data_IF_586596207584
#
_entry.id   IF_586596207584
#
_cell.length_a   1.000
_cell.length_b   1.000
_cell.length_c   1.000
_cell.angle_alpha   90.00
_cell.angle_beta   90.00
_cell.angle_gamma   90.00
#
_symmetry.space_group_name_H-M   'P 1'
#
loop_
_entity.id
_entity.type
_entity.pdbx_description
1 polymer ?
#
# COMPACT_ATOMS: atom_id res chain seq x y z
N UNK A 1 -0.51 18.97 -26.05
CA UNK A 1 -0.47 18.85 -24.93
C UNK A 1 -0.07 17.65 -24.52
N UNK A 2 0.57 17.50 -22.98
CA UNK A 2 0.93 16.79 -22.00
C UNK A 2 -0.21 15.96 -21.60
N UNK A 3 -0.10 14.76 -21.19
CA UNK A 3 -1.24 14.35 -20.47
C UNK A 3 -1.14 14.10 -19.58
N UNK A 4 -2.54 13.81 -19.09
CA UNK A 4 -2.31 14.11 -17.18
C UNK A 4 -2.21 13.27 -16.49
N UNK A 5 -1.06 12.84 -15.92
CA UNK A 5 -0.66 11.86 -14.92
C UNK A 5 -1.55 11.68 -13.82
N UNK A 6 -2.41 10.89 -13.95
CA UNK A 6 -3.56 10.59 -12.50
C UNK A 6 -2.33 10.00 -11.58
N UNK A 7 -2.51 10.75 -9.95
CA UNK A 7 -2.06 9.78 -9.21
C UNK A 7 -2.97 8.27 -8.42
N UNK A 8 -2.05 7.51 -8.38
CA UNK A 8 -2.61 6.35 -8.18
C UNK A 8 -2.44 5.71 -6.51
N UNK A 9 -3.77 5.48 -6.07
CA UNK A 9 -3.65 5.21 -4.64
C UNK A 9 -3.23 3.66 -4.54
N UNK A 10 -2.84 3.33 -3.12
CA UNK A 10 -2.23 2.26 -2.79
C UNK A 10 -2.30 1.77 -1.69
N UNK A 11 -3.38 0.91 -1.39
CA UNK A 11 -3.58 0.38 -0.01
C UNK A 11 -2.19 -0.68 0.60
N UNK A 12 -2.20 -0.76 1.90
CA UNK A 12 -1.37 -0.97 2.60
C UNK A 12 -1.06 -2.21 2.48
N UNK A 13 -1.95 -3.09 2.02
CA UNK A 13 -1.88 -4.37 1.87
C UNK A 13 -1.01 -4.84 0.18
N UNK A 14 -1.08 -3.89 -0.23
CA UNK A 14 -0.37 -3.87 -2.03
C UNK A 14 1.04 -3.48 -1.08
N UNK A 15 1.11 -2.41 -1.05
CA UNK A 15 2.85 -1.93 -0.59
C UNK A 15 3.19 -3.21 0.30
N UNK A 16 3.23 -3.92 1.01
CA UNK A 16 3.42 -5.45 2.12
C UNK A 16 3.32 -6.14 0.61
N UNK A 17 2.72 -6.29 0.07
CA UNK A 17 3.47 -7.91 -0.94
C UNK A 17 4.51 -7.14 -1.59
N UNK A 18 4.27 -5.86 -2.02
CA UNK A 18 5.49 -5.36 -2.48
C UNK A 18 6.68 -5.01 -2.37
N UNK A 19 6.67 -4.93 -1.15
CA UNK A 19 7.93 -5.26 0.13
C UNK A 19 8.25 -6.64 0.20
N UNK A 20 7.61 -7.53 0.46
CA UNK A 20 7.52 -9.13 0.21
C UNK A 20 8.53 -9.62 -0.85
N UNK A 21 7.72 -9.08 -2.10
CA UNK A 21 8.59 -9.32 -3.41
C UNK A 21 10.10 -8.71 -3.43
N UNK A 22 9.97 -7.21 -3.11
CA UNK A 22 11.11 -6.70 -3.34
C UNK A 22 12.37 -7.50 -2.00
N UNK A 23 12.28 -8.02 -1.25
CA UNK A 23 12.78 -8.61 -0.04
C UNK A 23 13.47 -10.03 -0.95
N UNK A 24 12.51 -10.69 -1.76
CA UNK A 24 13.12 -12.36 -2.25
C UNK A 24 14.08 -11.81 -3.47
N UNK A 25 13.43 -10.39 -4.17
CA UNK A 25 14.46 -10.16 -5.22
C UNK A 25 15.17 -8.93 -5.22
N UNK A 26 14.82 -8.10 -5.49
CA UNK A 26 15.36 -6.32 -5.31
C UNK A 26 14.17 -5.49 -5.89
N UNK A 27 14.49 -4.17 -5.00
CA UNK A 27 13.66 -2.96 -5.84
C UNK A 27 12.99 -3.09 -7.10
N UNK A 28 14.36 -3.24 -7.74
CA UNK A 28 13.88 -2.90 -9.68
C UNK A 28 13.30 -4.00 -10.02
N UNK A 29 12.96 -5.25 -9.88
CA UNK A 29 12.26 -6.09 -9.95
C UNK A 29 10.75 -5.64 -9.22
N UNK A 30 10.38 -5.48 -8.17
CA UNK A 30 9.38 -5.03 -8.00
C UNK A 30 8.68 -3.95 -8.83
N UNK A 31 9.42 -2.86 -8.86
CA UNK A 31 9.14 -1.63 -9.62
C UNK A 31 8.59 -2.34 -11.44
N UNK A 32 8.96 -2.96 -11.27
CA UNK A 32 8.97 -3.65 -12.84
C UNK A 32 7.57 -4.28 -12.90
N UNK A 33 7.34 -5.55 -12.10
CA UNK A 33 6.40 -6.54 -11.83
C UNK A 33 4.75 -5.80 -11.41
N UNK A 34 5.22 -4.91 -10.41
CA UNK A 34 3.82 -4.49 -9.81
C UNK A 34 3.58 -2.38 -10.73
N UNK A 35 4.60 -2.22 -11.63
CA UNK A 35 4.02 -0.85 -12.01
C UNK A 35 4.23 0.10 -11.00
N UNK A 36 4.96 0.21 -10.25
CA UNK A 36 5.56 1.14 -9.25
C UNK A 36 6.59 1.79 -8.95
N UNK A 37 7.22 3.00 -9.00
CA UNK A 37 7.92 3.69 -9.13
C UNK A 37 9.30 2.93 -7.76
N UNK A 38 10.65 2.40 -8.29
CA UNK A 38 11.72 2.17 -7.13
C UNK A 38 11.73 2.93 -6.05
N UNK A 39 11.80 4.10 -6.23
CA UNK A 39 11.62 5.18 -5.45
C UNK A 39 10.71 4.67 -4.03
N UNK A 40 9.56 4.56 -4.50
CA UNK A 40 8.40 4.39 -3.82
C UNK A 40 8.77 3.11 -2.90
N UNK A 41 9.30 2.16 -3.66
CA UNK A 41 9.17 0.22 -3.11
C UNK A 41 10.50 0.90 -2.01
N UNK A 42 11.68 1.53 -2.07
CA UNK A 42 12.82 1.94 -0.90
C UNK A 42 11.50 2.56 -0.24
N UNK A 43 10.69 3.70 -0.10
CA UNK A 43 10.22 4.59 1.00
C UNK A 43 9.41 3.56 1.68
N UNK A 44 8.94 2.80 1.14
CA UNK A 44 7.69 1.76 2.02
C UNK A 44 8.11 0.57 2.72
N UNK A 45 9.72 0.57 2.08
CA UNK A 45 10.62 -0.96 3.11
C UNK A 45 10.90 0.21 4.43
N UNK A 46 11.34 1.36 4.39
CA UNK A 46 11.91 2.12 5.25
C UNK A 46 10.42 1.88 6.47
N UNK A 47 9.67 2.15 5.61
CA UNK A 47 8.01 2.27 6.90
C UNK A 47 7.63 0.75 6.74
N UNK A 48 8.36 0.25 6.61
CA UNK A 48 7.52 -1.47 6.39
C UNK A 48 6.90 -1.61 7.65
N UNK A 49 7.00 -1.22 9.29
CA UNK A 49 6.69 -1.68 10.33
C UNK A 49 5.22 -0.86 10.40
N UNK A 50 5.21 0.22 10.29
CA UNK A 50 4.67 1.38 10.19
C UNK A 50 2.79 0.62 9.25
N UNK A 51 3.45 0.45 8.01
CA UNK A 51 2.52 -0.64 6.98
C UNK A 51 2.30 -2.13 7.67
N UNK A 52 2.56 -2.49 8.46
CA UNK A 52 2.31 -3.89 9.56
C UNK A 52 1.54 -3.49 10.38
N UNK A 53 1.58 -2.58 11.07
CA UNK A 53 0.63 -1.29 11.89
C UNK A 53 -0.97 -1.04 11.77
N UNK A 54 -0.52 -0.58 10.07
CA UNK A 54 -1.87 0.03 9.59
C UNK A 54 -2.74 -1.06 9.19
N UNK A 55 -4.28 -0.65 9.39
CA UNK A 55 -5.47 -1.45 8.66
C UNK A 55 -4.93 -2.02 6.63
N UNK A 56 -4.87 -2.80 6.30
CA UNK A 56 -5.14 -3.68 5.31
C UNK A 56 -5.30 -2.72 3.90
N UNK A 57 -6.54 -1.98 4.17
CA UNK A 57 -6.96 -1.48 3.41
C UNK A 57 -6.71 0.32 3.40
N UNK A 58 -5.84 0.50 4.35
CA UNK A 58 -5.84 2.16 4.51
C UNK A 58 -5.16 2.59 3.19
N UNK A 59 -4.59 3.43 2.49
CA UNK A 59 -3.44 4.26 1.79
C UNK A 59 -2.18 5.22 2.36
N UNK A 60 -2.95 5.07 3.69
CA UNK A 60 -1.94 6.36 4.26
C UNK A 60 -2.13 6.30 5.97
N UNK A 61 -1.35 6.63 6.64
CA UNK A 61 -1.79 7.19 8.16
C UNK A 61 -2.13 8.60 8.10
N UNK A 62 -3.59 9.21 7.67
CA UNK A 62 -3.81 10.24 7.98
C UNK A 62 -4.43 10.40 9.17
N UNK A 63 -4.72 11.47 9.73
CA UNK A 63 -5.20 12.03 11.00
C UNK A 63 -6.67 12.06 10.57
N UNK A 64 -7.43 11.74 12.01
CA UNK A 64 -9.00 11.32 12.07
C UNK A 64 -9.15 10.09 12.47
N UNK A 65 -10.03 9.96 13.65
CA UNK A 65 -10.51 8.88 13.55
C UNK A 65 -12.13 8.40 12.86
N UNK A 66 -12.59 7.41 12.21
CA UNK A 66 -13.57 7.24 11.49
C UNK A 66 -14.91 7.52 12.17
N UNK A 67 -15.49 8.28 11.27
CA UNK A 67 -16.73 9.06 11.33
C UNK A 67 -17.90 7.60 12.07
N UNK A 68 -17.48 6.34 11.88
CA UNK A 68 -18.52 4.90 11.88
C UNK A 68 -17.32 3.91 12.33
N UNK A 69 -16.32 3.82 13.66
CA UNK A 69 -15.61 2.68 13.70
C UNK A 69 -15.96 1.03 13.28
N UNK A 70 -16.75 1.22 14.28
CA UNK A 70 -17.80 0.01 13.64
C UNK A 70 -17.99 -0.69 12.78
N UNK A 71 -18.59 0.29 11.50
CA UNK A 71 -18.72 -0.17 10.15
C UNK A 71 -17.23 -0.44 9.44
N UNK A 72 -16.48 0.83 9.35
CA UNK A 72 -15.18 0.13 9.09
C UNK A 72 -14.53 -1.12 9.17
N UNK A 73 -14.25 -1.50 10.74
CA UNK A 73 -14.06 -2.32 11.38
C UNK A 73 -14.59 -4.10 10.38
N UNK A 74 -15.86 -3.73 10.73
CA UNK A 74 -16.64 -4.84 9.58
C UNK A 74 -16.15 -5.19 8.00
N UNK A 75 -16.45 -3.90 7.61
CA UNK A 75 -15.64 -4.03 5.99
C UNK A 75 -14.54 -4.16 6.22
N UNK A 76 -13.58 -3.72 7.02
CA UNK A 76 -12.16 -4.32 6.73
C UNK A 76 -11.80 -5.95 7.20
N UNK A 77 -12.59 -5.98 7.67
CA UNK A 77 -12.36 -7.70 7.99
C UNK A 77 -12.74 -8.61 7.11
N UNK A 78 -13.90 -7.89 6.22
CA UNK A 78 -14.20 -8.63 5.48
C UNK A 78 -13.44 -9.04 3.86
N UNK A 79 -12.82 -7.91 3.76
CA UNK A 79 -12.16 -7.50 2.41
C UNK A 79 -11.07 -8.24 2.00
N UNK A 80 -10.98 -9.18 0.75
CA UNK A 80 -9.88 -9.74 0.58
C UNK A 80 -9.26 -8.86 0.11
N UNK A 81 -7.65 -8.98 0.25
CA UNK A 81 -6.67 -8.49 -0.59
C UNK A 81 -7.03 -8.70 -1.99
N UNK A 82 -7.19 -8.09 -3.44
CA UNK A 82 -6.98 -8.35 -4.14
C UNK A 82 -5.59 -9.29 -4.65
N UNK A 83 -5.46 -10.30 -4.99
CA UNK A 83 -4.70 -11.22 -5.49
C UNK A 83 -3.70 -11.06 -6.57
#
# INVERSE_FOLDING_TARGET
MAPIVKRRRYEACFKLKVIAYAQSHNNCAASREYGVTEKMVRDWRSKEHLLRSMPRNKCAMRRGTAHWPILEIRYITNRQCPT
#
